data_IF_586671936611
#
_entry.id   IF_586671936611
#
_cell.length_a   1.000
_cell.length_b   1.000
_cell.length_c   1.000
_cell.angle_alpha   90.00
_cell.angle_beta   90.00
_cell.angle_gamma   90.00
#
_symmetry.space_group_name_H-M   'P 1'
#
loop_
_entity.id
_entity.type
_entity.pdbx_description
1 polymer ?
#
# COMPACT_ATOMS: atom_id res chain seq x y z
N UNK A 1 -30.92 -5.47 2.59
CA UNK A 1 -31.36 -7.07 2.62
C UNK A 1 -29.92 -7.47 1.88
N UNK A 2 -28.76 -6.98 2.29
CA UNK A 2 -27.66 -7.62 1.43
C UNK A 2 -26.29 -7.97 2.48
N UNK A 3 -26.51 -8.14 3.63
CA UNK A 3 -24.93 -7.98 4.77
C UNK A 3 -24.82 -9.18 5.48
N UNK A 4 -25.23 -10.35 4.53
CA UNK A 4 -24.84 -11.95 4.76
C UNK A 4 -23.51 -12.21 3.37
N UNK A 5 -23.50 -11.66 2.82
CA UNK A 5 -22.30 -11.61 1.81
C UNK A 5 -20.90 -11.18 2.50
N UNK A 6 -20.51 -11.15 3.31
CA UNK A 6 -19.42 -10.10 3.80
C UNK A 6 -18.54 -11.49 4.36
N UNK A 7 -18.74 -12.47 5.25
CA UNK A 7 -18.17 -13.29 5.23
C UNK A 7 -17.63 -14.41 4.83
N UNK A 8 -18.73 -14.29 3.50
CA UNK A 8 -18.07 -15.70 2.60
C UNK A 8 -16.73 -14.59 1.39
N UNK A 9 -16.88 -13.66 1.76
CA UNK A 9 -16.05 -12.97 0.90
C UNK A 9 -14.37 -13.05 1.45
N UNK A 10 -14.39 -13.18 2.60
CA UNK A 10 -12.80 -13.14 3.28
C UNK A 10 -12.06 -14.91 2.96
N UNK A 11 -13.33 -15.54 2.87
CA UNK A 11 -12.95 -16.99 2.58
C UNK A 11 -12.70 -17.13 1.46
N UNK A 12 -12.89 -16.16 0.16
CA UNK A 12 -13.16 -16.15 -1.15
C UNK A 12 -11.79 -15.58 -2.01
N UNK A 13 -11.65 -14.32 -0.74
CA UNK A 13 -9.54 -13.52 -0.90
C UNK A 13 -8.85 -15.10 -0.96
N UNK A 14 -8.89 -16.27 -0.08
CA UNK A 14 -7.89 -17.19 -0.36
C UNK A 14 -8.30 -17.94 -0.76
N UNK A 15 -9.26 -18.41 -1.59
CA UNK A 15 -10.07 -19.33 -2.44
C UNK A 15 -9.22 -20.05 -3.53
N UNK A 16 -8.28 -19.66 -4.50
CA UNK A 16 -7.51 -20.59 -5.63
C UNK A 16 -6.62 -21.24 -5.33
N UNK A 17 -6.38 -21.14 -3.74
CA UNK A 17 -4.93 -21.76 -2.74
C UNK A 17 -5.83 -22.81 -1.90
N UNK A 18 -6.00 -24.11 -2.50
CA UNK A 18 -5.81 -25.40 -2.09
C UNK A 18 -4.85 -25.43 -0.90
N UNK A 19 -4.32 -24.28 -0.83
CA UNK A 19 -2.77 -24.38 0.31
C UNK A 19 -3.24 -23.33 1.49
N UNK A 20 -2.60 -23.49 2.49
CA UNK A 20 -2.26 -22.46 3.95
C UNK A 20 -1.94 -21.03 3.09
N UNK A 21 -2.16 -19.94 3.03
CA UNK A 21 -1.98 -18.78 2.48
C UNK A 21 -0.20 -18.80 2.97
N UNK A 22 0.30 -19.22 4.03
CA UNK A 22 1.11 -18.93 4.58
C UNK A 22 2.35 -20.15 3.78
N UNK A 23 1.81 -20.86 3.19
CA UNK A 23 2.72 -21.59 2.66
C UNK A 23 3.36 -21.52 1.07
N UNK A 24 2.42 -20.59 0.40
CA UNK A 24 2.82 -20.11 -1.33
C UNK A 24 3.43 -18.69 -0.77
N UNK A 25 3.63 -18.24 0.43
CA UNK A 25 4.46 -16.97 0.38
C UNK A 25 5.71 -17.16 1.04
N UNK A 26 5.72 -18.64 1.67
CA UNK A 26 7.06 -19.56 2.09
C UNK A 26 7.82 -19.97 0.55
N UNK A 27 7.01 -20.65 -0.13
CA UNK A 27 7.79 -20.84 -1.78
C UNK A 27 8.45 -19.39 -2.25
N UNK A 28 7.55 -18.34 -2.41
CA UNK A 28 8.10 -17.08 -3.03
C UNK A 28 9.44 -16.93 -2.62
N UNK A 29 9.59 -16.75 -1.29
CA UNK A 29 10.88 -16.32 -0.48
C UNK A 29 11.98 -16.97 -1.16
N UNK A 30 11.92 -18.67 -1.58
CA UNK A 30 13.15 -19.67 -1.45
C UNK A 30 13.59 -18.95 -2.94
N UNK A 31 12.51 -18.86 -3.41
CA UNK A 31 13.54 -18.38 -5.01
C UNK A 31 14.33 -17.33 -5.19
N UNK A 32 14.71 -16.68 -4.79
CA UNK A 32 15.34 -15.50 -4.26
C UNK A 32 16.79 -15.22 -4.37
N UNK A 33 17.50 -16.43 -4.17
CA UNK A 33 19.05 -16.42 -3.71
C UNK A 33 19.97 -15.73 -5.10
N UNK A 34 19.31 -15.58 -6.76
CA UNK A 34 19.85 -14.49 -7.45
C UNK A 34 19.57 -13.22 -7.57
N UNK A 35 18.84 -13.04 -6.96
CA UNK A 35 17.80 -11.44 -7.00
C UNK A 35 18.60 -10.71 -5.74
N UNK A 36 19.11 -10.94 -5.12
CA UNK A 36 19.47 -10.28 -3.51
C UNK A 36 21.05 -9.77 -4.50
N UNK A 37 21.07 -9.70 -5.10
CA UNK A 37 22.61 -8.78 -6.11
C UNK A 37 21.94 -7.65 -6.32
N UNK A 38 20.15 -7.82 -6.84
CA UNK A 38 20.16 -6.43 -7.82
C UNK A 38 19.64 -5.30 -6.00
N UNK A 39 19.60 -5.80 -4.91
CA UNK A 39 18.67 -5.48 -3.80
C UNK A 39 20.05 -4.67 -2.89
N UNK A 40 21.07 -4.92 -2.97
CA UNK A 40 21.96 -4.76 -2.10
C UNK A 40 22.46 -3.05 -1.95
N UNK A 41 21.82 -2.53 -0.78
CA UNK A 41 22.10 -0.95 -0.92
C UNK A 41 21.45 -0.29 -2.18
N UNK A 42 20.40 -0.45 -2.35
CA UNK A 42 19.50 0.61 -3.22
C UNK A 42 18.66 1.29 -2.00
N UNK A 43 18.58 2.56 -2.01
CA UNK A 43 17.59 3.54 -1.22
C UNK A 43 16.32 3.08 -1.36
N UNK A 44 15.43 3.33 -1.03
CA UNK A 44 13.87 3.17 -1.63
C UNK A 44 14.07 4.30 -2.53
N UNK A 45 13.96 5.87 -2.72
CA UNK A 45 14.04 6.88 -3.80
C UNK A 45 14.78 5.78 -5.47
N UNK A 46 15.80 5.05 -5.30
CA UNK A 46 16.27 4.63 -6.56
C UNK A 46 15.12 3.52 -6.57
N UNK A 47 14.87 2.29 -5.63
CA UNK A 47 13.62 1.95 -6.22
C UNK A 47 12.60 1.98 -6.42
N UNK A 48 11.89 2.92 -6.46
CA UNK A 48 11.32 3.75 -7.11
C UNK A 48 11.20 4.20 -8.40
N UNK A 49 12.19 4.92 -8.64
CA UNK A 49 12.87 5.37 -9.87
C UNK A 49 12.56 4.47 -11.55
N UNK A 50 13.62 3.27 -10.44
CA UNK A 50 13.94 1.70 -11.59
C UNK A 50 12.32 1.13 -11.40
N UNK A 51 11.25 0.95 -10.49
CA UNK A 51 9.86 0.48 -10.93
C UNK A 51 9.11 1.63 -12.04
N UNK A 52 9.21 2.79 -12.40
CA UNK A 52 8.72 3.73 -13.00
C UNK A 52 9.73 3.98 -14.23
N UNK A 53 10.75 3.28 -14.62
CA UNK A 53 11.36 3.67 -15.87
C UNK A 53 10.84 2.85 -16.38
N UNK A 54 10.13 2.94 -17.91
CA UNK A 54 9.99 2.30 -19.04
C UNK A 54 11.19 1.00 -19.05
N UNK A 55 12.75 1.51 -18.75
CA UNK A 55 13.50 0.77 -19.64
C UNK A 55 13.95 -0.29 -18.50
N UNK A 56 13.34 -0.44 -17.50
CA UNK A 56 13.58 -1.78 -16.33
C UNK A 56 13.32 -3.44 -16.63
N UNK A 57 14.07 -4.11 -16.82
CA UNK A 57 13.92 -5.19 -17.00
C UNK A 57 12.64 -5.73 -16.37
N UNK A 58 12.05 -6.59 -16.88
CA UNK A 58 11.05 -7.04 -15.97
C UNK A 58 11.86 -7.95 -14.48
N UNK A 59 12.32 -8.99 -14.97
CA UNK A 59 13.18 -9.63 -13.95
C UNK A 59 13.54 -9.34 -12.57
N UNK A 60 14.31 -7.53 -13.35
CA UNK A 60 14.30 -6.47 -12.10
C UNK A 60 13.37 -5.71 -11.59
N UNK A 61 12.11 -4.95 -12.10
CA UNK A 61 10.80 -4.93 -11.78
C UNK A 61 9.93 -5.93 -10.91
N UNK A 62 10.37 -7.12 -10.46
CA UNK A 62 9.75 -8.30 -10.33
C UNK A 62 10.21 -8.12 -8.73
N UNK A 63 11.06 -8.51 -8.84
CA UNK A 63 12.47 -8.02 -7.74
C UNK A 63 12.38 -7.15 -7.00
N UNK A 64 12.11 -6.26 -7.55
CA UNK A 64 11.91 -4.65 -6.84
C UNK A 64 10.82 -4.42 -6.27
N UNK A 65 9.82 -5.26 -6.37
CA UNK A 65 8.38 -5.30 -6.06
C UNK A 65 8.00 -6.70 -4.91
N UNK A 66 8.58 -7.54 -5.28
CA UNK A 66 8.68 -8.60 -4.27
C UNK A 66 8.86 -7.83 -2.66
N UNK A 67 9.32 -7.61 -2.22
CA UNK A 67 9.30 -7.09 -0.75
C UNK A 67 7.74 -6.24 -0.64
N UNK A 68 7.74 -5.13 -1.12
CA UNK A 68 6.11 -4.69 -1.25
C UNK A 68 4.93 -5.68 -1.00
N UNK A 69 5.02 -6.26 -1.98
CA UNK A 69 4.12 -7.57 -2.33
C UNK A 69 3.63 -8.56 -1.79
N UNK A 70 5.17 -9.32 -1.08
CA UNK A 70 4.46 -9.77 0.46
C UNK A 70 4.40 -9.19 1.57
N UNK A 71 4.82 -7.97 2.01
CA UNK A 71 4.82 -7.62 2.88
C UNK A 71 2.94 -7.15 2.92
N UNK A 72 2.25 -6.44 1.72
CA UNK A 72 0.77 -6.43 1.49
C UNK A 72 0.26 -7.67 1.85
N UNK A 73 0.76 -8.46 1.18
CA UNK A 73 -0.04 -10.06 1.83
C UNK A 73 0.48 -10.67 2.64
N UNK A 74 0.76 -10.41 3.53
CA UNK A 74 1.06 -11.03 4.64
C UNK A 74 0.06 -9.57 6.08
N UNK A 75 -0.24 -8.45 5.31
CA UNK A 75 -1.34 -7.44 5.91
C UNK A 75 -2.62 -8.18 6.02
N UNK A 76 -2.62 -8.94 5.04
CA UNK A 76 -4.08 -9.48 4.99
C UNK A 76 -4.28 -10.99 5.59
N UNK A 77 -3.17 -11.77 5.64
CA UNK A 77 -3.41 -12.76 6.40
C UNK A 77 -2.84 -13.17 7.50
N UNK A 78 -1.58 -12.42 8.15
CA UNK A 78 -1.46 -12.63 9.18
C UNK A 78 -0.18 -13.44 9.72
N UNK A 79 0.29 -13.95 8.31
CA UNK A 79 1.98 -14.96 8.09
C UNK A 79 2.71 -14.45 8.75
N UNK A 80 3.11 -14.07 9.72
CA UNK A 80 4.57 -13.76 9.97
C UNK A 80 5.27 -14.19 10.58
N UNK A 81 5.45 -15.31 10.15
CA UNK A 81 6.66 -16.37 10.61
C UNK A 81 8.00 -16.36 9.60
N UNK A 82 8.27 -15.47 8.66
CA UNK A 82 9.12 -15.48 7.64
C UNK A 82 9.50 -14.07 7.29
N UNK A 83 10.92 -13.86 7.40
CA UNK A 83 11.29 -12.78 6.68
C UNK A 83 10.80 -12.53 5.07
N UNK A 84 10.58 -11.25 4.98
CA UNK A 84 10.63 -10.53 4.11
C UNK A 84 11.20 -10.06 2.97
N UNK A 85 11.76 -10.88 2.07
CA UNK A 85 12.79 -10.64 1.60
C UNK A 85 14.40 -10.32 1.84
N UNK A 86 14.60 -10.58 3.09
CA UNK A 86 15.84 -10.11 4.00
C UNK A 86 15.04 -8.93 4.84
N UNK A 87 14.07 -8.89 5.13
CA UNK A 87 13.77 -7.68 5.94
C UNK A 87 13.08 -8.72 7.61
N UNK A 88 13.08 -8.29 8.43
CA UNK A 88 12.55 -9.32 9.33
C UNK A 88 11.58 -8.10 10.16
N UNK A 89 10.57 -9.01 10.91
CA UNK A 89 9.18 -8.63 11.68
C UNK A 89 10.13 -7.85 12.79
N UNK A 90 10.07 -6.15 12.74
CA UNK A 90 10.31 -5.41 14.35
C UNK A 90 8.68 -4.64 15.22
N UNK A 91 7.45 -4.63 14.71
CA UNK A 91 6.00 -4.30 15.32
C UNK A 91 4.87 -4.60 13.94
N UNK A 92 4.23 -4.64 15.39
CA UNK A 92 2.73 -5.26 14.40
C UNK A 92 1.85 -4.44 15.02
N UNK A 93 0.40 -4.40 14.49
CA UNK A 93 -0.73 -3.37 15.09
C UNK A 93 -1.58 -4.42 14.74
N UNK A 94 -2.27 -5.72 15.41
CA UNK A 94 -3.44 -6.65 15.06
C UNK A 94 -4.89 -6.64 15.59
N UNK A 95 -5.33 -5.73 16.30
CA UNK A 95 -6.36 -5.49 16.71
C UNK A 95 -7.76 -6.65 16.71
N UNK A 96 -8.45 -6.98 16.99
CA UNK A 96 -9.72 -7.40 16.04
C UNK A 96 -10.56 -6.70 15.42
N UNK A 97 -10.33 -4.99 15.99
CA UNK A 97 -11.24 -5.01 15.12
C UNK A 97 -10.28 -2.94 15.21
N UNK A 98 -9.98 -2.45 13.96
CA UNK A 98 -9.09 -1.30 13.71
C UNK A 98 -8.19 -1.46 12.69
N UNK A 99 -6.63 -0.55 12.67
CA UNK A 99 -5.88 -0.33 12.11
C UNK A 99 -5.29 -1.83 11.80
N UNK A 100 -4.97 -2.48 10.60
CA UNK A 100 -3.61 -3.55 10.81
C UNK A 100 -2.67 -3.39 9.90
N UNK A 101 -1.03 -3.18 10.49
CA UNK A 101 -0.60 -2.65 10.10
C UNK A 101 0.95 -3.62 10.47
N UNK A 102 1.68 -3.72 9.67
CA UNK A 102 3.26 -4.92 10.08
C UNK A 102 4.35 -3.84 10.17
N UNK A 103 5.18 -4.00 10.20
CA UNK A 103 6.60 -3.06 10.41
C UNK A 103 8.16 -4.24 10.26
N UNK A 104 8.76 -3.83 9.65
CA UNK A 104 10.03 -4.58 8.98
C UNK A 104 11.47 -3.96 8.66
N UNK A 105 12.54 -4.57 9.32
CA UNK A 105 13.49 -3.80 8.70
C UNK A 105 14.47 -4.68 8.31
N UNK A 106 15.22 -3.72 7.38
CA UNK A 106 15.80 -4.96 6.50
C UNK A 106 17.25 -5.36 7.51
N UNK A 107 17.39 -6.88 6.97
CA UNK A 107 18.88 -7.21 7.82
C UNK A 107 20.03 -6.99 7.90
N UNK A 108 20.04 -6.56 6.79
CA UNK A 108 21.84 -6.45 6.64
C UNK A 108 21.79 -4.60 6.81
N UNK A 109 20.72 -3.80 5.94
CA UNK A 109 20.50 -2.32 6.40
C UNK A 109 19.60 -1.58 7.14
N UNK A 110 20.02 -1.95 8.16
CA UNK A 110 18.91 -1.40 9.66
C UNK A 110 18.14 0.01 9.34
N UNK A 111 18.39 0.61 8.91
CA UNK A 111 18.20 1.72 8.69
C UNK A 111 17.09 2.21 7.50
N UNK A 112 17.14 0.46 6.89
CA UNK A 112 15.68 0.48 5.87
C UNK A 112 14.49 -0.20 6.43
N UNK A 113 13.47 0.60 6.41
CA UNK A 113 11.70 -0.07 6.91
C UNK A 113 10.85 0.43 6.52
N UNK A 114 10.17 -0.90 6.26
CA UNK A 114 9.11 -0.93 5.22
C UNK A 114 8.00 -1.29 6.20
N UNK A 115 7.06 -0.74 5.83
CA UNK A 115 5.49 -0.44 6.80
C UNK A 115 4.90 -0.99 5.97
N UNK A 116 4.22 -2.01 5.93
CA UNK A 116 2.27 -2.83 5.50
C UNK A 116 1.24 -2.33 6.14
N UNK A 117 0.11 -1.94 5.32
CA UNK A 117 -0.59 -1.59 5.66
C UNK A 117 -1.75 -2.08 5.57
N UNK A 118 -3.23 -3.02 6.31
CA UNK A 118 -4.11 -4.62 5.34
C UNK A 118 -5.44 -2.98 4.65
N UNK A 119 -5.64 -3.68 3.59
CA UNK A 119 -6.85 -3.10 3.14
C UNK A 119 -8.11 -3.87 3.88
N UNK A 120 -9.29 -3.44 3.17
CA UNK A 120 -10.46 -3.90 3.49
C UNK A 120 -10.74 -5.12 3.21
N UNK A 121 -11.22 -6.03 4.80
CA UNK A 121 -11.82 -7.16 5.38
C UNK A 121 -12.50 -7.50 6.28
N UNK A 122 -12.65 -6.34 6.93
CA UNK A 122 -13.63 -6.23 7.75
C UNK A 122 -14.83 -4.81 8.18
N UNK A 123 -16.12 -5.03 8.83
CA UNK A 123 -16.76 -4.10 9.01
C UNK A 123 -16.15 -3.16 9.56
N UNK A 124 -14.81 -3.13 10.64
CA UNK A 124 -14.46 -1.98 10.65
C UNK A 124 -13.56 -1.41 9.96
N UNK A 125 -12.89 -1.94 8.75
CA UNK A 125 -12.46 -1.03 7.84
C UNK A 125 -13.02 -0.52 6.69
N UNK A 126 -14.46 -1.31 6.82
CA UNK A 126 -15.73 -0.94 5.62
C UNK A 126 -16.24 0.94 6.26
N UNK A 127 -16.08 0.65 7.53
CA UNK A 127 -16.49 1.83 8.17
C UNK A 127 -15.91 2.96 8.13
N UNK A 128 -13.90 2.47 8.16
CA UNK A 128 -12.96 3.20 8.23
C UNK A 128 -12.83 3.93 6.99
N UNK A 129 -13.42 2.90 5.96
CA UNK A 129 -13.31 3.49 4.18
C UNK A 129 -14.45 4.68 4.37
N UNK A 130 -15.22 4.74 5.02
CA UNK A 130 -16.60 5.64 4.94
C UNK A 130 -15.79 6.85 5.39
N UNK A 131 -15.49 6.73 6.70
CA UNK A 131 -14.96 8.20 7.51
C UNK A 131 -13.97 8.55 6.47
N UNK A 132 -13.01 7.87 5.89
CA UNK A 132 -11.98 9.06 5.42
C UNK A 132 -11.71 9.42 4.13
N UNK A 133 -12.85 8.50 3.37
CA UNK A 133 -13.67 9.12 2.13
C UNK A 133 -14.65 9.75 2.53
N UNK A 134 -15.51 10.44 3.41
CA UNK A 134 -16.53 11.30 3.56
C UNK A 134 -17.93 10.67 3.31
N UNK A 135 -18.03 9.52 3.52
CA UNK A 135 -19.06 8.78 2.92
C UNK A 135 -19.87 8.26 4.00
N UNK A 136 -21.38 8.45 3.42
CA UNK A 136 -22.19 7.50 4.70
C UNK A 136 -21.81 7.16 5.26
N UNK A 137 -22.16 6.67 6.75
CA UNK A 137 -21.96 5.41 7.58
C UNK A 137 -23.24 4.94 7.84
N UNK A 138 -23.41 3.41 7.78
CA UNK A 138 -24.06 2.89 7.65
C UNK A 138 -24.29 2.52 9.27
N UNK A 139 -25.54 2.13 9.57
CA UNK A 139 -25.66 1.82 10.92
C UNK A 139 -24.67 0.99 11.80
N UNK A 140 -24.61 -0.21 11.23
CA UNK A 140 -23.35 -1.32 11.59
C UNK A 140 -22.00 -0.18 11.86
N UNK A 141 -21.49 0.96 11.30
CA UNK A 141 -20.72 1.84 11.86
C UNK A 141 -20.66 2.50 13.35
N UNK A 142 -22.16 2.40 13.53
CA UNK A 142 -22.81 2.95 14.98
C UNK A 142 -21.87 2.20 16.31
N UNK A 143 -21.52 0.74 15.77
CA UNK A 143 -20.73 -0.13 16.82
C UNK A 143 -19.02 -0.03 17.25
N UNK A 144 -18.40 1.01 16.41
CA UNK A 144 -17.10 1.09 16.55
C UNK A 144 -17.16 2.40 17.31
N UNK A 145 -16.10 2.82 17.84
CA UNK A 145 -15.59 4.43 18.51
C UNK A 145 -14.72 4.98 17.36
N UNK A 146 -15.07 6.14 17.65
CA UNK A 146 -14.27 7.09 16.62
C UNK A 146 -12.51 6.94 16.51
N UNK A 147 -12.17 6.53 17.54
CA UNK A 147 -10.81 5.92 17.76
C UNK A 147 -10.46 4.94 17.34
N UNK A 148 -11.23 3.55 17.21
CA UNK A 148 -11.54 2.49 16.09
C UNK A 148 -11.23 2.75 14.72
N UNK A 149 -12.16 3.90 14.08
CA UNK A 149 -12.46 4.21 13.09
C UNK A 149 -11.05 5.00 12.03
N UNK A 150 -10.55 5.91 12.87
CA UNK A 150 -9.20 6.83 12.70
C UNK A 150 -8.36 5.85 11.98
N UNK A 151 -8.51 5.26 11.40
CA UNK A 151 -7.00 4.68 11.03
C UNK A 151 -5.66 5.69 10.05
N UNK A 152 -5.77 7.03 9.95
CA UNK A 152 -4.94 7.89 10.00
C UNK A 152 -4.29 8.04 11.27
N UNK A 153 -5.01 8.58 12.37
CA UNK A 153 -4.62 8.86 13.66
C UNK A 153 -3.65 7.49 14.06
N UNK A 154 -4.45 5.91 13.67
CA UNK A 154 -3.60 4.60 14.32
C UNK A 154 -2.43 4.81 13.25
N UNK A 155 -2.44 5.35 12.07
CA UNK A 155 -1.52 4.43 11.55
C UNK A 155 -0.28 5.96 11.73
N UNK A 156 -0.05 6.82 11.90
CA UNK A 156 0.59 7.82 12.39
C UNK A 156 0.97 7.48 13.71
N UNK A 157 0.71 7.07 14.76
CA UNK A 157 0.74 6.73 15.91
C UNK A 157 1.61 5.27 15.87
N UNK A 158 1.02 4.18 15.07
CA UNK A 158 2.05 3.17 14.71
C UNK A 158 3.26 3.22 13.72
N UNK A 159 3.49 4.29 12.95
CA UNK A 159 5.01 4.59 12.39
C UNK A 159 5.62 5.07 13.03
N UNK A 160 4.97 6.17 14.35
CA UNK A 160 5.85 7.08 15.37
C UNK A 160 6.54 6.13 16.32
N UNK A 161 5.74 5.26 16.90
CA UNK A 161 6.24 3.99 17.88
C UNK A 161 7.30 3.34 17.05
N UNK A 162 7.03 2.75 15.66
CA UNK A 162 8.51 2.11 15.21
C UNK A 162 9.19 2.93 14.97
N UNK A 163 9.62 3.53 14.60
CA UNK A 163 10.47 4.93 14.70
C UNK A 163 10.71 5.75 15.76
N UNK A 164 10.67 5.23 17.13
CA UNK A 164 10.95 5.57 18.36
C UNK A 164 12.00 3.99 18.92
N UNK A 165 11.11 3.12 18.77
CA UNK A 165 11.74 2.03 19.06
C UNK A 165 13.32 1.16 18.24
N UNK A 166 13.06 1.48 16.85
CA UNK A 166 14.15 1.66 16.36
C UNK A 166 15.22 2.51 16.68
N UNK A 167 14.90 3.53 16.47
CA UNK A 167 15.61 5.02 17.02
C UNK A 167 16.42 4.77 18.41
N UNK A 168 15.81 4.15 19.56
CA UNK A 168 16.81 3.51 20.89
C UNK A 168 17.45 3.08 20.24
N UNK A 169 17.77 1.80 19.49
CA UNK A 169 18.66 0.68 19.05
C UNK A 169 20.20 0.96 18.04
N UNK A 170 19.48 2.43 17.24
CA UNK A 170 20.59 2.73 16.69
C UNK A 170 21.60 4.12 16.99
N UNK A 171 22.47 4.88 16.35
CA UNK A 171 23.37 5.45 16.97
C UNK A 171 22.31 6.58 16.30
N UNK A 172 22.72 8.02 17.42
CA UNK A 172 21.99 9.14 17.35
C UNK A 172 21.54 9.61 16.08
N UNK A 173 22.80 9.38 15.06
CA UNK A 173 23.29 10.31 13.72
C UNK A 173 22.31 8.97 12.69
N UNK A 174 22.64 8.14 12.89
CA UNK A 174 21.70 7.32 11.70
C UNK A 174 19.93 7.52 11.72
N UNK A 175 20.03 8.05 9.89
CA UNK A 175 19.00 8.47 9.05
C UNK A 175 18.30 7.27 8.81
N UNK A 176 17.08 6.78 8.81
CA UNK A 176 15.82 5.44 8.91
C UNK A 176 15.25 6.16 7.22
N UNK A 177 15.11 4.96 6.48
CA UNK A 177 15.09 5.22 5.76
C UNK A 177 13.46 4.64 5.06
N UNK A 178 12.64 5.12 5.05
CA UNK A 178 11.05 4.48 5.46
C UNK A 178 10.12 4.06 3.80
N UNK A 179 10.09 3.04 4.05
CA UNK A 179 8.89 2.57 2.23
C UNK A 179 7.23 2.06 3.04
N UNK A 180 6.26 2.78 2.54
CA UNK A 180 4.73 2.19 3.02
C UNK A 180 4.59 1.20 1.73
N UNK A 181 3.76 0.49 2.00
CA UNK A 181 2.99 -0.32 1.13
C UNK A 181 1.53 -0.80 1.95
N UNK A 182 0.73 -1.24 0.62
CA UNK A 182 -0.29 -1.40 0.76
C UNK A 182 -1.77 -1.80 -0.16
N UNK A 183 -2.78 -2.03 -0.03
CA UNK A 183 -3.70 -2.40 -1.25
C UNK A 183 -4.86 -1.72 -0.78
N UNK A 184 -5.60 -1.43 -1.94
CA UNK A 184 -7.37 -0.78 -1.87
C UNK A 184 -7.51 0.26 -0.27
N UNK A 185 -7.86 0.10 0.68
CA UNK A 185 -7.84 1.35 2.07
C UNK A 185 -6.24 1.03 1.96
N UNK A 186 -5.89 0.08 2.27
CA UNK A 186 -4.05 0.09 3.16
C UNK A 186 -3.69 0.83 1.91
N UNK A 187 -3.62 1.20 0.45
CA UNK A 187 -2.72 1.97 -0.41
C UNK A 187 -3.36 3.32 -0.03
N UNK A 188 -4.75 3.73 0.20
CA UNK A 188 -4.76 5.13 0.59
C UNK A 188 -3.88 5.43 2.03
N UNK A 189 -4.14 4.73 2.88
CA UNK A 189 -2.90 5.18 4.01
C UNK A 189 -1.24 4.89 3.57
N UNK A 190 -1.37 3.97 2.76
CA UNK A 190 0.21 4.21 2.01
C UNK A 190 0.48 5.67 1.69
N UNK A 191 -0.35 6.31 0.99
CA UNK A 191 0.09 7.47 0.05
C UNK A 191 0.09 8.90 1.31
N UNK A 192 -1.73 8.43 1.97
CA UNK A 192 -1.47 9.90 2.80
C UNK A 192 -0.48 9.70 3.73
N UNK A 193 -0.08 8.57 4.52
CA UNK A 193 1.23 8.39 5.11
C UNK A 193 2.64 9.18 4.40
N UNK A 194 2.99 8.60 3.39
CA UNK A 194 3.80 9.07 3.03
C UNK A 194 4.01 10.75 2.68
N UNK A 195 2.60 10.96 2.49
CA UNK A 195 2.55 12.69 2.15
C UNK A 195 2.77 13.52 3.89
N UNK A 196 2.23 12.72 4.69
CA UNK A 196 2.78 13.41 6.07
C UNK A 196 3.72 13.72 6.27
N UNK A 197 4.31 12.51 6.60
CA UNK A 197 5.64 11.76 6.66
C UNK A 197 6.86 13.26 6.06
N UNK A 198 6.75 13.09 4.38
CA UNK A 198 7.26 13.54 3.66
C UNK A 198 6.66 15.43 3.99
N UNK A 199 5.77 16.39 4.11
CA UNK A 199 5.47 17.05 4.70
C UNK A 199 6.29 17.96 5.78
N UNK A 200 6.59 16.61 6.59
CA UNK A 200 6.74 17.57 8.00
C UNK A 200 8.35 17.47 8.27
N UNK A 201 8.95 16.07 6.99
CA UNK A 201 10.75 16.35 7.01
C UNK A 201 10.72 17.80 6.50
N UNK A 202 10.80 18.30 5.09
CA UNK A 202 10.75 19.25 4.57
C UNK A 202 10.44 20.81 5.63
N UNK A 203 9.65 20.67 6.88
CA UNK A 203 9.25 21.52 7.39
C UNK A 203 10.96 21.65 8.27
N UNK A 204 11.13 20.21 9.13
CA UNK A 204 11.98 20.25 9.75
C UNK A 204 13.35 20.82 9.12
N UNK A 205 13.76 20.37 8.08
CA UNK A 205 14.82 21.30 7.19
C UNK A 205 15.14 22.23 7.14
N UNK A 206 13.70 23.29 7.43
CA UNK A 206 13.83 24.66 6.94
C UNK A 206 14.22 25.08 7.99
N UNK A 207 13.49 24.37 9.41
CA UNK A 207 13.44 25.27 11.08
C UNK A 207 14.51 24.55 12.48
N UNK A 208 16.07 24.99 11.03
CA UNK A 208 17.31 24.06 11.98
C UNK A 208 17.76 24.91 13.16
N UNK A 209 17.24 25.94 13.68
CA UNK A 209 17.28 26.38 14.72
C UNK A 209 16.73 26.07 16.35
N UNK A 210 15.77 25.09 15.72
CA UNK A 210 14.67 25.17 16.94
C UNK A 210 14.84 23.14 16.78
N UNK A 211 15.53 22.34 16.16
CA UNK A 211 15.73 20.76 16.41
C UNK A 211 15.63 20.41 17.81
N UNK A 212 14.75 20.29 18.16
CA UNK A 212 14.74 19.14 19.18
C UNK A 212 15.14 17.65 18.83
N UNK A 213 15.73 17.18 20.06
CA UNK A 213 16.59 15.98 19.60
C UNK A 213 15.54 14.41 19.35
N UNK A 214 14.17 14.77 18.92
CA UNK A 214 13.78 13.66 18.93
C UNK A 214 13.23 12.96 17.63
N UNK A 215 13.02 14.23 16.32
CA UNK A 215 12.38 14.36 15.07
C UNK A 215 13.60 13.74 14.21
N UNK A 216 14.76 13.78 14.39
CA UNK A 216 16.04 13.90 13.19
C UNK A 216 16.30 12.57 12.45
N UNK A 217 15.24 11.63 12.48
CA UNK A 217 16.00 10.26 12.43
C UNK A 217 15.36 9.36 10.84
N UNK A 218 14.75 10.88 10.10
CA UNK A 218 13.74 10.06 9.25
C UNK A 218 14.92 10.54 7.48
N UNK A 219 15.53 9.57 7.11
CA UNK A 219 16.32 9.70 5.68
C UNK A 219 15.68 10.17 4.66
N UNK A 220 14.78 8.79 4.37
CA UNK A 220 13.84 9.43 3.16
C UNK A 220 12.66 8.76 3.49
N UNK A 221 11.76 9.20 2.36
CA UNK A 221 10.07 8.47 2.58
C UNK A 221 9.66 8.35 1.13
N UNK A 222 9.07 6.96 1.36
CA UNK A 222 8.24 6.52 -0.26
C UNK A 222 7.53 5.79 0.06
N UNK A 223 5.71 6.07 -0.90
CA UNK A 223 5.23 5.15 -0.65
C UNK A 223 4.90 4.30 -2.29
N UNK A 224 5.07 2.90 -1.99
CA UNK A 224 4.62 2.04 -3.19
C UNK A 224 2.87 1.17 -2.52
N UNK A 225 2.61 1.31 -3.27
CA UNK A 225 1.28 0.75 -3.05
C UNK A 225 0.41 0.13 -4.13
N UNK A 226 -0.65 -0.66 -3.87
CA UNK A 226 -1.51 -1.35 -5.31
C UNK A 226 -3.17 -1.08 -4.86
N UNK A 227 -3.42 -1.14 -6.18
CA UNK A 227 -5.14 -0.43 -6.21
C UNK A 227 -5.24 0.94 -5.42
N UNK A 228 -4.15 1.90 -5.66
CA UNK A 228 -4.87 3.18 -4.97
C UNK A 228 -6.33 3.42 -4.98
N UNK A 229 -6.84 4.10 -4.25
CA UNK A 229 -8.80 4.40 -3.92
C UNK A 229 -7.64 6.38 -4.25
N UNK A 230 -8.76 7.32 -4.69
CA UNK A 230 -8.84 8.47 -5.04
C UNK A 230 -8.48 9.64 -3.57
N UNK A 231 -7.05 9.47 -3.12
CA UNK A 231 -6.32 10.31 -1.92
C UNK A 231 -6.36 11.25 -1.84
N UNK A 232 -6.55 12.56 -3.07
CA UNK A 232 -6.07 13.79 -3.28
C UNK A 232 -6.88 14.70 -2.37
N UNK A 233 -8.56 14.64 -2.64
CA UNK A 233 -9.36 15.15 -1.58
C UNK A 233 -8.87 15.34 0.02
N UNK A 234 -8.49 13.63 0.18
CA UNK A 234 -7.89 13.42 1.84
C UNK A 234 -6.98 14.51 2.10
N UNK A 235 -5.87 14.20 1.31
CA UNK A 235 -4.76 14.99 1.74
C UNK A 235 -5.03 16.26 1.74
N UNK A 236 -5.75 16.96 0.71
CA UNK A 236 -6.01 18.50 0.97
C UNK A 236 -6.62 19.04 2.21
N UNK A 237 -7.38 18.21 2.46
CA UNK A 237 -8.10 18.54 4.07
C UNK A 237 -7.84 18.07 4.96
N UNK A 238 -6.64 17.62 5.03
CA UNK A 238 -5.29 17.28 6.16
C UNK A 238 -4.77 18.38 6.15
N UNK A 239 -4.51 19.03 5.00
CA UNK A 239 -3.53 20.08 4.88
C UNK A 239 -1.93 19.53 4.60
N UNK A 240 -2.26 18.54 4.10
CA UNK A 240 -0.63 17.40 3.35
C UNK A 240 0.17 18.49 2.04
N UNK A 241 1.07 18.54 2.01
CA UNK A 241 1.56 19.03 0.59
C UNK A 241 1.78 18.31 -0.51
N UNK A 242 0.54 18.23 -1.31
CA UNK A 242 0.95 17.49 -2.82
C UNK A 242 2.15 17.36 -3.54
N UNK A 243 3.21 18.74 -3.12
CA UNK A 243 4.47 18.73 -3.79
C UNK A 243 5.21 18.07 -3.42
N UNK A 244 4.76 16.76 -2.56
CA UNK A 244 5.50 16.03 -2.48
C UNK A 244 5.03 14.64 -2.94
N UNK A 245 3.92 14.38 -3.74
CA UNK A 245 3.22 13.61 -4.66
C UNK A 245 4.23 12.68 -5.53
N UNK A 246 5.29 12.85 -5.85
CA UNK A 246 6.56 12.49 -6.55
C UNK A 246 7.10 11.24 -5.35
N UNK A 247 6.28 11.00 -4.07
CA UNK A 247 7.08 9.90 -3.54
C UNK A 247 6.43 9.32 -3.44
N UNK A 248 4.89 9.08 -3.81
CA UNK A 248 3.84 7.98 -4.13
C UNK A 248 4.00 7.50 -5.40
N UNK A 249 4.05 6.15 -5.51
CA UNK A 249 3.65 5.17 -6.72
C UNK A 249 2.76 4.54 -6.21
N UNK A 250 1.96 4.36 -7.24
CA UNK A 250 0.79 3.54 -7.33
C UNK A 250 0.65 2.27 -8.38
N UNK A 251 0.61 1.05 -8.00
CA UNK A 251 0.65 -0.06 -9.06
C UNK A 251 -0.99 0.09 -9.24
N UNK A 252 -1.21 0.02 -10.40
CA UNK A 252 -2.62 0.17 -10.56
C UNK A 252 -3.17 -0.94 -11.77
N UNK A 253 -4.30 -1.86 -11.63
CA UNK A 253 -4.67 -2.79 -12.44
C UNK A 253 -6.05 -1.88 -13.48
N UNK A 254 -5.81 -1.54 -14.65
CA UNK A 254 -6.65 -0.66 -15.47
C UNK A 254 -8.04 -0.71 -15.87
N UNK A 255 -8.05 -1.66 -15.28
CA UNK A 255 -9.65 -2.30 -15.11
C UNK A 255 -10.74 -2.47 -14.30
N UNK A 256 -9.57 -2.39 -13.16
CA UNK A 256 -10.14 -2.03 -11.95
C UNK A 256 -10.68 -0.81 -11.01
N UNK A 257 -12.37 -1.60 -10.72
CA UNK A 257 -12.95 -0.54 -10.90
C UNK A 257 -12.68 1.37 -9.91
N UNK A 258 -12.37 0.68 -8.84
CA UNK A 258 -11.68 1.89 -7.90
C UNK A 258 -10.99 2.76 -8.35
N UNK A 259 -9.55 2.46 -9.00
CA UNK A 259 -8.83 2.67 -9.58
C UNK A 259 -9.16 4.10 -10.85
N UNK A 260 -9.54 3.05 -11.93
CA UNK A 260 -10.44 4.18 -13.00
C UNK A 260 -11.46 4.99 -12.46
N UNK A 261 -12.11 4.58 -11.70
CA UNK A 261 -13.20 5.56 -11.28
C UNK A 261 -12.81 7.18 -10.40
N UNK A 262 -11.73 6.57 -9.61
CA UNK A 262 -10.62 7.52 -9.14
C UNK A 262 -10.00 7.89 -9.56
N UNK A 263 -9.32 7.84 -10.80
CA UNK A 263 -8.45 8.49 -11.57
C UNK A 263 -7.39 9.45 -11.16
N UNK A 264 -8.57 10.35 -11.72
CA UNK A 264 -8.57 12.34 -11.30
C UNK A 264 -8.13 12.42 -9.51
N UNK A 265 -8.15 11.98 -8.85
CA UNK A 265 -8.16 11.80 -7.36
C UNK A 265 -6.89 11.24 -6.70
N UNK A 266 -6.08 10.26 -7.80
CA UNK A 266 -5.16 9.71 -7.16
C UNK A 266 -4.16 10.41 -6.99
N UNK A 267 -2.75 10.34 -6.15
CA UNK A 267 -1.52 11.13 -5.79
C UNK A 267 -0.61 10.75 -6.15
N UNK A 268 0.26 10.93 -7.13
CA UNK A 268 1.75 10.44 -7.18
C UNK A 268 1.72 10.19 -8.52
N UNK A 269 2.59 8.91 -8.58
CA UNK A 269 2.71 8.41 -10.43
C UNK A 269 2.38 6.87 -10.23
N UNK A 270 1.34 7.01 -11.07
CA UNK A 270 0.64 6.01 -11.48
C UNK A 270 1.17 5.39 -12.16
N UNK A 271 1.08 4.02 -12.07
CA UNK A 271 1.78 2.65 -13.26
C UNK A 271 0.84 1.97 -13.34
N UNK A 272 0.33 1.91 -14.39
CA UNK A 272 -0.77 0.72 -14.75
C UNK A 272 -0.11 -0.44 -15.72
N UNK A 273 -0.67 -1.46 -15.22
CA UNK A 273 -0.28 -2.90 -16.30
C UNK A 273 -0.45 -2.77 -17.31
N UNK A 274 0.30 -3.51 -18.38
CA UNK A 274 0.21 -3.28 -19.48
C UNK A 274 -0.70 -4.15 -20.39
N UNK A 275 -1.90 -3.32 -20.70
CA UNK A 275 -3.38 -3.69 -21.17
C UNK A 275 -2.38 -5.42 -22.28
N UNK A 276 -1.57 -5.60 -22.61
CA UNK A 276 -1.39 -6.62 -23.69
C UNK A 276 -0.77 -7.97 -22.68
N UNK A 277 -0.45 -7.52 -21.49
CA UNK A 277 -0.04 -8.68 -20.12
C UNK A 277 -1.17 -8.76 -19.31
N UNK A 278 -2.49 -8.25 -19.72
CA UNK A 278 -4.14 -8.34 -18.76
C UNK A 278 -5.23 -8.20 -19.68
N UNK A 279 -5.69 -9.33 -19.75
CA UNK A 279 -7.49 -9.25 -20.37
C UNK A 279 -8.54 -8.22 -19.84
N UNK A 280 -9.33 -7.54 -20.42
CA UNK A 280 -10.14 -7.00 -19.99
C UNK A 280 -11.47 -7.71 -19.51
N UNK A 281 -11.80 -8.12 -17.92
CA UNK A 281 -12.98 -9.36 -17.97
C UNK A 281 -14.09 -8.35 -18.54
N UNK A 282 -14.96 -9.20 -19.79
CA UNK A 282 -16.58 -8.67 -20.04
C UNK A 282 -17.55 -7.81 -18.99
N UNK A 283 -17.30 -8.12 -17.52
CA UNK A 283 -17.90 -7.59 -16.68
C UNK A 283 -17.33 -6.05 -16.43
N UNK A 284 -16.25 -6.18 -16.65
CA UNK A 284 -15.63 -4.51 -16.14
C UNK A 284 -16.21 -3.39 -17.61
N UNK A 285 -16.10 -3.80 -18.84
CA UNK A 285 -16.79 -3.42 -20.17
C UNK A 285 -18.19 -2.78 -20.00
N UNK A 286 -18.95 -3.43 -19.30
CA UNK A 286 -20.16 -3.29 -19.08
C UNK A 286 -20.47 -2.21 -17.86
N UNK A 287 -19.58 -2.58 -16.99
CA UNK A 287 -19.53 -1.47 -15.86
C UNK A 287 -19.17 -0.44 -16.27
N UNK A 288 -18.08 0.02 -17.20
CA UNK A 288 -17.50 1.38 -17.36
C UNK A 288 -18.78 1.85 -18.12
N UNK A 289 -19.83 1.44 -18.90
CA UNK A 289 -20.61 2.10 -19.66
C UNK A 289 -22.08 2.46 -18.81
N UNK A 290 -21.80 2.56 -17.54
CA UNK A 290 -23.20 2.71 -16.87
C UNK A 290 -22.98 3.69 -15.45
N UNK A 291 -21.52 4.02 -15.35
CA UNK A 291 -20.70 4.59 -14.31
C UNK A 291 -20.69 3.85 -12.88
N UNK A 292 -19.69 3.86 -12.40
CA UNK A 292 -19.15 2.81 -11.19
C UNK A 292 -20.24 2.66 -10.07
N UNK A 293 -21.58 2.01 -10.36
CA UNK A 293 -22.42 1.69 -9.11
C UNK A 293 -22.08 0.52 -8.43
N UNK A 294 -21.77 0.74 -7.22
CA UNK A 294 -21.16 -0.05 -6.33
C UNK A 294 -22.20 -1.99 -6.10
N UNK A 295 -23.44 -0.94 -6.20
CA UNK A 295 -24.71 -1.64 -6.04
C UNK A 295 -25.21 -2.55 -7.53
N UNK A 296 -24.30 -2.25 -8.47
CA UNK A 296 -24.51 -2.97 -10.02
C UNK A 296 -24.47 -4.46 -9.95
N UNK A 297 -24.57 -5.56 -10.46
CA UNK A 297 -23.95 -6.65 -10.24
C UNK A 297 -22.86 -6.89 -11.22
N UNK A 298 -23.30 -6.14 -12.34
CA UNK A 298 -22.08 -6.21 -13.10
C UNK A 298 -20.50 -5.65 -12.97
N UNK A 299 -21.17 -4.37 -12.20
CA UNK A 299 -19.40 -3.49 -11.19
C UNK A 299 -18.77 -4.76 -10.11
N UNK A 300 -19.74 -5.23 -9.29
CA UNK A 300 -19.39 -5.85 -8.47
C UNK A 300 -18.62 -7.31 -8.82
N UNK A 301 -19.20 -7.64 -9.67
CA UNK A 301 -18.30 -8.81 -10.68
C UNK A 301 -17.21 -8.33 -11.13
N UNK A 302 -17.02 -7.01 -11.75
CA UNK A 302 -15.97 -6.58 -12.27
C UNK A 302 -14.71 -6.37 -11.40
N UNK A 303 -15.66 -6.03 -10.16
CA UNK A 303 -14.36 -5.44 -8.83
C UNK A 303 -13.92 -6.73 -8.34
N UNK A 304 -14.82 -7.84 -7.93
CA UNK A 304 -14.34 -9.66 -7.59
C UNK A 304 -13.35 -9.91 -8.83
N UNK A 305 -13.50 -9.08 -9.99
CA UNK A 305 -12.57 -10.08 -10.87
C UNK A 305 -10.93 -9.12 -10.84
N UNK A 306 -10.95 -8.02 -10.36
CA UNK A 306 -9.86 -6.89 -10.85
C UNK A 306 -9.08 -6.35 -9.78
N UNK A 307 -9.91 -6.18 -8.71
CA UNK A 307 -9.74 -5.55 -7.58
C UNK A 307 -9.30 -6.31 -6.23
N UNK A 308 -9.19 -7.53 -6.21
CA UNK A 308 -8.99 -8.59 -5.63
C UNK A 308 -7.32 -8.62 -5.34
N UNK A 309 -6.65 -8.05 -4.55
CA UNK A 309 -5.15 -8.23 -4.13
C UNK A 309 -4.27 -9.68 -4.84
N UNK A 310 -5.01 -10.61 -4.81
CA UNK A 310 -4.65 -11.58 -5.46
C UNK A 310 -4.16 -11.50 -6.90
N UNK A 311 -5.71 -10.72 -8.03
CA UNK A 311 -5.00 -10.35 -9.27
C UNK A 311 -3.92 -9.82 -9.61
N UNK A 312 -3.58 -8.84 -8.50
CA UNK A 312 -2.37 -8.10 -8.60
C UNK A 312 -1.30 -8.65 -9.16
N UNK A 313 -1.12 -9.78 -7.61
CA UNK A 313 -0.03 -10.73 -7.69
C UNK A 313 -0.15 -11.77 -8.96
N UNK A 314 -0.94 -11.87 -9.10
CA UNK A 314 -0.84 -12.96 -10.54
C UNK A 314 -0.36 -12.22 -12.34
N UNK A 315 -1.25 -11.08 -11.90
CA UNK A 315 -0.52 -9.60 -13.31
C UNK A 315 0.87 -10.06 -13.07
N UNK A 316 1.79 -9.61 -11.93
CA UNK A 316 2.90 -8.88 -11.45
C UNK A 316 3.58 -10.18 -11.81
N UNK A 317 3.38 -11.77 -11.54
CA UNK A 317 3.58 -13.23 -11.88
C UNK A 317 3.73 -13.14 -14.03
N UNK A 318 2.67 -12.81 -13.95
CA UNK A 318 2.53 -12.84 -15.48
C UNK A 318 2.86 -11.66 -16.62
N UNK A 319 3.41 -10.93 -16.12
CA UNK A 319 3.92 -10.05 -17.24
C UNK A 319 4.80 -9.96 -17.48
N UNK A 320 5.18 -9.06 -18.68
CA UNK A 320 5.86 -9.72 -19.86
C UNK A 320 6.18 -8.32 -20.23
N UNK A 321 5.86 -7.17 -20.01
CA UNK A 321 6.14 -5.56 -20.65
C UNK A 321 5.90 -4.66 -19.09
N UNK A 322 6.65 -3.94 -19.25
CA UNK A 322 7.01 -2.82 -18.08
C UNK A 322 5.65 -1.81 -18.07
N UNK A 323 5.60 -1.49 -16.96
CA UNK A 323 4.42 -0.37 -16.59
C UNK A 323 4.43 0.57 -17.15
N UNK A 324 2.77 1.48 -17.66
CA UNK A 324 2.74 2.17 -18.24
C UNK A 324 2.38 3.60 -17.00
N UNK A 325 3.49 4.17 -16.82
CA UNK A 325 3.65 5.10 -15.95
C UNK A 325 3.05 6.74 -16.29
N UNK A 326 2.39 7.14 -15.38
CA UNK A 326 2.09 8.72 -15.58
C UNK A 326 1.79 9.29 -14.32
N UNK A 327 2.62 10.46 -14.12
CA UNK A 327 2.80 11.14 -13.04
C UNK A 327 1.92 12.18 -13.56
N UNK A 328 1.38 12.37 -12.33
CA UNK A 328 0.54 13.78 -12.08
C UNK A 328 1.40 14.66 -12.12
N UNK A 329 1.40 15.97 -13.41
CA UNK A 329 2.72 17.32 -12.68
C UNK A 329 1.11 17.63 -11.94
N UNK A 330 1.69 17.98 -10.53
CA UNK A 330 0.56 18.66 -10.09
C UNK A 330 0.62 20.51 -10.03
N UNK A 331 -0.24 20.78 -10.44
CA UNK A 331 -0.83 21.68 -11.34
C UNK A 331 -0.68 23.07 -9.57
N UNK A 332 0.78 23.27 -9.85
CA UNK A 332 0.86 24.46 -9.16
C UNK A 332 -0.28 25.77 -9.20
#
# INVERSE_FOLDING_TARGET
MLFLNSLVNVLRYLLPFNRHPCEDLQNQNQISASLQVAERGLKWAEVVDKISSPNTEISILKALLQPFTIATAISYTGCTGYDVHGFHLVGSATPTDGLHAYAYQHNTVPTQVLIAFRGTTSASDTCADAVLWDLPLSDTCKKFSNETLDYISQAKSFVSTTIDELGRSQDKNTLIDLAFTGHSLGCGLTSLTTLDYATNMEHSLLNTNNIGPDTNQIGSVRGICFAEPGTELVAKRMGLDLSQADKVLAIANPYDPIVWSTKEEQVGTVCEWDTRDIEEPKACTRCKHYTWQKSSPMCHTCYESTHIYSHYIDALKGMQHSFLCTGKATRR
#
